data_IF_630082701574
#
_entry.id   IF_630082701574
#
_cell.length_a   1.000
_cell.length_b   1.000
_cell.length_c   1.000
_cell.angle_alpha   90.00
_cell.angle_beta   90.00
_cell.angle_gamma   90.00
#
_symmetry.space_group_name_H-M   'P 1'
#
loop_
_entity.id
_entity.type
_entity.pdbx_description
1 polymer ?
#
# COMPACT_ATOMS: atom_id res chain seq x y z
N UNK A 1 -14.03 54.67 -46.72
CA UNK A 1 -14.48 53.61 -46.03
C UNK A 1 -13.56 53.23 -45.88
N UNK A 2 -12.75 52.76 -44.88
CA UNK A 2 -11.13 51.94 -44.46
C UNK A 2 -11.97 50.70 -43.61
N UNK A 3 -11.93 49.54 -44.09
CA UNK A 3 -12.11 48.09 -43.27
C UNK A 3 -10.73 48.10 -42.23
N UNK A 4 -11.15 48.40 -41.25
CA UNK A 4 -9.69 47.62 -40.56
C UNK A 4 -10.19 46.30 -40.08
N UNK A 5 -9.40 45.62 -40.68
CA UNK A 5 -8.85 44.34 -40.05
C UNK A 5 -8.67 43.32 -39.22
N UNK A 6 -9.47 43.36 -38.14
CA UNK A 6 -8.83 42.84 -36.60
C UNK A 6 -8.52 41.63 -36.71
N UNK A 7 -7.39 41.03 -37.04
CA UNK A 7 -6.99 39.82 -36.83
C UNK A 7 -6.92 39.47 -35.29
N UNK A 8 -7.44 39.22 -34.99
CA UNK A 8 -7.34 38.44 -33.50
C UNK A 8 -6.25 36.93 -33.64
N UNK A 9 -5.25 37.43 -32.82
CA UNK A 9 -4.61 36.56 -32.83
C UNK A 9 -4.78 35.34 -32.03
N UNK A 10 -4.91 34.49 -32.80
CA UNK A 10 -5.24 33.04 -31.25
C UNK A 10 -3.95 33.11 -30.79
N UNK A 11 -3.52 32.69 -29.58
CA UNK A 11 -2.66 32.90 -29.22
C UNK A 11 -3.01 31.12 -29.09
N UNK A 12 -2.23 30.82 -29.68
CA UNK A 12 -1.89 29.20 -29.81
C UNK A 12 -1.67 28.50 -28.43
N UNK A 13 -2.49 27.97 -27.96
CA UNK A 13 -1.98 27.34 -26.64
C UNK A 13 -0.88 26.40 -26.86
N UNK A 14 0.57 27.00 -26.55
CA UNK A 14 1.76 25.81 -26.96
C UNK A 14 1.56 25.09 -25.71
N UNK A 15 1.25 23.61 -26.71
CA UNK A 15 0.93 22.39 -25.95
C UNK A 15 2.20 22.49 -24.37
N UNK A 16 1.58 22.28 -23.28
CA UNK A 16 2.58 21.79 -21.86
C UNK A 16 3.27 21.45 -22.13
N UNK A 17 4.52 22.43 -22.11
CA UNK A 17 5.95 22.05 -21.68
C UNK A 17 6.74 20.56 -21.63
N UNK A 18 6.60 19.83 -22.69
CA UNK A 18 6.85 18.32 -22.36
C UNK A 18 8.29 18.54 -22.05
N UNK A 19 8.36 18.47 -20.96
CA UNK A 19 9.94 18.15 -19.44
C UNK A 19 10.36 17.63 -20.27
N UNK A 20 11.84 18.27 -20.91
CA UNK A 20 13.05 18.03 -21.64
C UNK A 20 14.08 16.90 -20.40
N UNK A 21 13.45 17.61 -19.41
CA UNK A 21 14.57 16.88 -17.91
C UNK A 21 14.18 15.52 -17.37
N UNK A 22 15.18 15.55 -16.06
CA UNK A 22 14.87 14.50 -15.38
C UNK A 22 13.82 15.89 -14.27
N UNK A 23 13.05 14.78 -13.96
CA UNK A 23 12.33 14.76 -12.86
C UNK A 23 12.35 14.38 -11.56
N UNK A 24 12.43 15.18 -10.05
CA UNK A 24 12.70 14.16 -9.02
C UNK A 24 12.18 14.62 -7.63
N UNK A 25 11.14 13.78 -6.97
CA UNK A 25 10.40 13.94 -6.33
C UNK A 25 10.90 13.63 -5.36
N UNK A 26 10.98 14.04 -4.21
CA UNK A 26 11.06 13.51 -2.28
C UNK A 26 9.88 13.59 -2.22
N UNK A 27 9.15 12.42 -1.47
CA UNK A 27 7.79 13.02 -0.47
C UNK A 27 8.49 12.28 0.61
N UNK A 28 9.01 13.05 1.94
CA UNK A 28 9.26 13.28 3.19
C UNK A 28 8.61 12.52 3.91
N UNK A 29 6.80 13.05 3.65
CA UNK A 29 5.72 12.81 4.48
C UNK A 29 4.69 12.18 3.45
N UNK A 30 4.30 10.74 3.74
CA UNK A 30 3.15 10.67 3.11
C UNK A 30 2.34 9.87 3.96
N UNK A 31 0.91 9.95 4.68
CA UNK A 31 0.64 9.66 5.37
C UNK A 31 -0.76 8.98 4.42
N UNK A 32 -1.00 7.50 4.96
CA UNK A 32 -1.85 7.07 4.23
C UNK A 32 -2.74 6.50 6.10
N UNK A 33 -3.76 6.39 5.54
CA UNK A 33 -4.33 6.37 7.12
C UNK A 33 -5.71 5.23 6.58
N UNK A 34 -5.41 3.77 6.81
CA UNK A 34 -6.30 2.77 6.55
C UNK A 34 -7.38 3.07 7.95
N UNK A 35 -8.38 4.11 7.83
CA UNK A 35 -9.28 4.22 8.53
C UNK A 35 -10.84 3.58 8.51
N UNK A 36 -10.66 2.50 7.45
CA UNK A 36 -11.89 1.92 7.03
C UNK A 36 -11.60 0.50 7.21
N UNK A 37 -10.66 -0.28 7.09
CA UNK A 37 -10.31 -1.92 6.65
C UNK A 37 -9.19 -1.85 6.96
N UNK A 38 -8.93 -2.22 8.45
CA UNK A 38 -7.70 -3.66 8.21
C UNK A 38 -8.43 -4.68 8.67
N UNK A 39 -9.02 -5.53 8.24
CA UNK A 39 -9.37 -7.20 8.42
C UNK A 39 -7.79 -7.97 8.42
N UNK A 40 -7.72 -8.93 9.96
CA UNK A 40 -7.05 -10.18 9.47
C UNK A 40 -7.41 -10.79 9.91
N UNK A 41 -7.72 -11.71 9.30
CA UNK A 41 -8.18 -12.90 9.03
C UNK A 41 -7.48 -14.37 10.14
N UNK A 42 -8.01 -14.58 11.75
CA UNK A 42 -7.07 -15.48 12.06
C UNK A 42 -7.63 -16.73 11.74
N UNK A 43 -6.23 -17.82 12.09
CA UNK A 43 -7.06 -18.95 11.84
C UNK A 43 -8.15 -19.93 12.74
N UNK A 44 -9.08 -20.01 12.46
CA UNK A 44 -9.94 -20.80 13.79
C UNK A 44 -9.49 -22.00 14.63
N UNK A 45 -9.42 -21.75 16.61
CA UNK A 45 -8.41 -22.65 17.24
C UNK A 45 -9.81 -23.93 16.68
N UNK A 46 -8.91 -24.95 17.19
CA UNK A 46 -10.07 -26.21 16.93
C UNK A 46 -10.38 -26.30 18.88
N UNK A 47 -11.94 -26.06 18.13
CA UNK A 47 -12.72 -26.05 19.33
C UNK A 47 -12.76 -27.79 20.22
N UNK A 48 -12.62 -28.22 20.63
CA UNK A 48 -12.40 -29.73 21.76
C UNK A 48 -13.57 -29.95 21.23
N UNK A 49 -14.71 -30.64 20.59
CA UNK A 49 -15.31 -31.16 20.56
C UNK A 49 -16.10 -31.50 18.92
N UNK A 50 -16.22 -32.19 18.65
CA UNK A 50 -16.78 -32.69 17.32
C UNK A 50 -17.84 -32.32 17.18
N UNK A 51 -17.93 -31.34 16.32
CA UNK A 51 -18.92 -30.38 15.20
C UNK A 51 -17.81 -29.52 14.22
N UNK A 52 -18.39 -30.14 13.22
CA UNK A 52 -18.36 -29.20 11.77
C UNK A 52 -18.69 -27.87 12.06
N UNK A 53 -18.35 -26.97 12.59
CA UNK A 53 -19.43 -25.67 12.21
C UNK A 53 -18.22 -25.13 11.33
N UNK A 54 -18.80 -24.21 10.46
CA UNK A 54 -18.37 -23.40 9.48
C UNK A 54 -17.36 -22.35 9.78
N UNK A 55 -16.61 -22.07 9.09
CA UNK A 55 -15.52 -20.95 9.41
C UNK A 55 -15.95 -19.85 9.44
N UNK A 56 -16.75 -19.17 10.94
CA UNK A 56 -16.61 -18.07 10.72
C UNK A 56 -15.62 -17.46 11.08
N UNK A 57 -15.68 -16.53 9.53
CA UNK A 57 -14.87 -15.50 10.14
C UNK A 57 -14.81 -14.26 11.01
N UNK A 58 -14.38 -14.52 12.46
CA UNK A 58 -14.72 -13.88 13.36
C UNK A 58 -13.96 -12.28 13.13
N UNK A 59 -14.60 -11.11 12.45
CA UNK A 59 -14.15 -9.61 12.13
C UNK A 59 -13.76 -9.37 13.61
N UNK A 60 -12.19 -9.00 14.24
CA UNK A 60 -11.57 -9.13 15.22
C UNK A 60 -11.29 -7.10 14.71
N UNK A 61 -11.73 -6.29 16.17
CA UNK A 61 -12.03 -5.16 16.00
C UNK A 61 -9.76 -5.36 15.55
N UNK A 62 -9.62 -4.22 14.93
CA UNK A 62 -8.50 -3.86 14.21
C UNK A 62 -8.29 -2.29 14.72
N UNK A 63 -7.37 -1.89 15.26
CA UNK A 63 -6.49 -0.85 15.68
C UNK A 63 -5.73 -0.24 15.02
N UNK A 64 -5.53 0.93 14.06
CA UNK A 64 -4.01 1.59 13.87
C UNK A 64 -3.45 2.47 15.21
N UNK A 65 -2.27 1.60 15.20
CA UNK A 65 -1.80 2.60 16.17
C UNK A 65 -1.14 3.94 15.07
N UNK A 66 -0.29 3.55 14.63
CA UNK A 66 0.40 4.36 13.71
C UNK A 66 0.85 3.72 12.29
N UNK A 67 0.81 4.90 11.12
CA UNK A 67 0.96 4.57 10.02
C UNK A 67 1.92 5.40 9.58
N UNK A 68 3.30 5.75 8.55
CA UNK A 68 4.23 6.16 7.74
C UNK A 68 4.66 6.08 6.56
N UNK A 69 4.66 6.84 6.01
CA UNK A 69 5.38 6.50 4.69
C UNK A 69 6.14 7.88 4.22
N UNK A 70 7.10 7.24 3.39
CA UNK A 70 8.23 8.32 2.61
C UNK A 70 8.28 7.71 1.37
N UNK A 71 8.99 8.28 0.53
CA UNK A 71 9.19 7.89 -0.86
C UNK A 71 10.20 8.83 -1.92
N UNK A 72 10.28 8.53 -2.61
CA UNK A 72 11.44 9.10 -4.17
C UNK A 72 10.83 8.36 -5.41
N UNK A 73 10.57 9.75 -6.60
CA UNK A 73 10.17 9.41 -7.43
C UNK A 73 11.31 9.91 -8.30
N UNK A 74 11.89 9.27 -9.18
CA UNK A 74 12.19 9.90 -10.89
C UNK A 74 11.94 9.74 -11.83
N UNK A 75 11.29 10.76 -12.33
CA UNK A 75 10.67 10.65 -14.10
C UNK A 75 11.01 11.64 -15.12
N UNK A 76 10.86 10.96 -16.17
CA UNK A 76 11.82 11.60 -17.34
C UNK A 76 10.31 11.33 -18.78
N UNK A 77 10.66 11.74 -19.94
CA UNK A 77 9.52 12.02 -20.50
C UNK A 77 9.27 10.45 -20.95
N UNK A 78 9.81 9.03 -20.89
CA UNK A 78 10.25 7.80 -21.55
C UNK A 78 9.65 6.98 -19.79
N UNK A 79 10.56 7.23 -18.91
CA UNK A 79 10.59 6.20 -18.15
C UNK A 79 10.90 6.84 -16.53
N UNK A 80 10.27 5.89 -15.64
CA UNK A 80 9.38 6.43 -14.14
C UNK A 80 10.40 5.40 -12.99
N UNK A 81 11.14 5.79 -12.26
CA UNK A 81 12.02 5.15 -11.03
C UNK A 81 10.85 5.32 -9.78
N UNK A 82 10.52 4.59 -8.94
CA UNK A 82 9.82 4.95 -7.50
C UNK A 82 10.62 3.72 -6.27
N UNK A 83 10.69 4.31 -5.34
CA UNK A 83 11.15 3.35 -3.93
C UNK A 83 10.04 4.53 -3.15
N UNK A 84 9.23 3.76 -2.64
CA UNK A 84 8.71 3.74 -0.85
C UNK A 84 9.26 3.35 0.32
N UNK A 85 9.11 3.68 1.67
CA UNK A 85 9.44 2.23 2.49
C UNK A 85 8.01 2.97 3.33
N UNK A 86 7.09 2.32 3.90
CA UNK A 86 6.19 2.31 4.53
C UNK A 86 6.31 1.64 6.03
N UNK A 87 5.89 2.13 7.26
CA UNK A 87 5.21 1.20 8.42
C UNK A 87 4.26 1.18 8.79
N UNK A 88 3.81 0.43 9.09
CA UNK A 88 2.06 0.29 9.73
C UNK A 88 2.24 -0.95 11.27
N UNK A 89 1.45 -0.18 12.37
CA UNK A 89 1.74 -0.62 13.51
C UNK A 89 -0.23 -0.81 13.81
N UNK A 90 0.03 -2.32 13.71
CA UNK A 90 -1.57 -2.93 14.02
C UNK A 90 -1.77 -3.68 15.40
N UNK A 91 -3.00 -3.02 16.22
CA UNK A 91 -3.55 -4.24 17.16
C UNK A 91 -4.43 -4.54 17.15
N UNK A 92 -4.78 -5.92 17.32
CA UNK A 92 -5.64 -6.51 17.30
C UNK A 92 -6.56 -7.22 18.46
N UNK A 93 -7.55 -7.23 19.06
CA UNK A 93 -8.14 -8.16 20.22
C UNK A 93 -9.46 -8.54 20.05
N UNK A 94 -9.24 -9.95 20.61
CA UNK A 94 -10.49 -10.97 20.90
C UNK A 94 -11.38 -11.22 22.59
N UNK A 95 -11.95 -11.09 22.63
CA UNK A 95 -12.03 -11.17 24.26
C UNK A 95 -12.34 -12.73 24.56
N UNK A 96 -13.01 -13.95 23.75
CA UNK A 96 -13.24 -14.73 24.11
C UNK A 96 -12.93 -16.17 22.80
N UNK A 97 -11.48 -16.65 23.51
CA UNK A 97 -10.61 -16.80 24.56
C UNK A 97 -9.91 -15.31 24.38
N UNK A 98 -8.87 -14.96 25.23
CA UNK A 98 -8.32 -13.78 25.30
C UNK A 98 -7.15 -13.56 24.73
N UNK A 99 -7.45 -13.38 23.06
CA UNK A 99 -5.97 -13.40 22.13
C UNK A 99 -5.85 -12.03 21.99
N UNK A 100 -4.47 -11.47 22.42
CA UNK A 100 -3.96 -10.14 21.76
C UNK A 100 -3.06 -10.34 20.56
N UNK A 101 -3.53 -9.71 19.53
CA UNK A 101 -2.13 -9.80 18.33
C UNK A 101 -1.83 -8.54 18.10
N UNK A 102 -0.43 -8.12 18.46
CA UNK A 102 0.34 -7.32 17.39
C UNK A 102 0.99 -6.77 16.79
N UNK A 103 0.91 -6.60 15.34
CA UNK A 103 1.04 -6.34 14.49
C UNK A 103 2.07 -5.31 14.00
N UNK A 104 3.45 -5.24 13.90
CA UNK A 104 4.43 -4.23 13.43
C UNK A 104 4.64 -4.79 11.64
N UNK A 105 4.48 -4.16 10.69
CA UNK A 105 4.39 -4.34 9.51
C UNK A 105 5.11 -3.30 8.61
N UNK A 106 6.72 -3.51 8.04
CA UNK A 106 7.50 -2.38 7.09
C UNK A 106 7.09 -3.25 6.07
N UNK A 107 6.98 -2.10 5.09
CA UNK A 107 6.64 -2.57 3.74
C UNK A 107 8.01 -1.90 3.34
N UNK A 108 8.63 -2.42 1.64
CA UNK A 108 9.42 -1.87 1.42
C UNK A 108 9.42 -1.90 -0.56
N UNK A 109 8.97 -0.77 -0.85
CA UNK A 109 8.47 -0.84 -2.78
C UNK A 109 9.57 -0.30 -3.19
N UNK A 110 9.23 -1.26 -4.58
CA UNK A 110 10.26 -0.27 -5.87
C UNK A 110 9.87 -0.59 -7.19
N UNK A 111 9.28 -0.15 -7.99
CA UNK A 111 8.95 -0.30 -9.02
C UNK A 111 9.69 0.82 -10.21
N UNK A 112 9.33 0.44 -11.48
CA UNK A 112 9.95 1.30 -12.83
C UNK A 112 8.41 1.17 -13.51
N UNK A 113 8.95 2.13 -14.74
CA UNK A 113 7.57 2.07 -15.49
C UNK A 113 8.21 2.72 -17.01
N UNK A 114 7.51 2.00 -17.78
CA UNK A 114 7.94 2.87 -19.01
C UNK A 114 6.85 3.22 -19.84
N UNK A 115 6.56 4.35 -19.93
CA UNK A 115 5.26 5.22 -20.81
C UNK A 115 4.93 4.60 -22.00
N UNK A 116 4.18 4.08 -22.37
CA UNK A 116 3.69 3.80 -23.80
C UNK A 116 2.94 4.54 -24.45
N UNK A 117 1.82 4.77 -24.26
CA UNK A 117 0.57 6.72 -24.64
C UNK A 117 0.46 7.32 -23.82
N UNK A 118 0.10 8.43 -23.84
CA UNK A 118 -1.00 9.53 -23.51
C UNK A 118 -1.04 9.19 -21.68
N UNK A 119 0.01 9.01 -21.30
CA UNK A 119 0.02 9.18 -19.48
C UNK A 119 0.21 7.88 -19.15
N UNK A 120 -0.59 6.87 -19.91
CA UNK A 120 0.24 5.63 -19.75
C UNK A 120 1.01 4.46 -19.61
N UNK A 121 1.60 4.04 -18.78
CA UNK A 121 2.98 3.22 -18.50
C UNK A 121 2.51 2.08 -17.84
N UNK A 122 3.72 0.90 -18.54
CA UNK A 122 3.44 -0.46 -17.73
C UNK A 122 4.70 0.03 -16.60
N UNK A 123 4.30 -0.90 -15.98
CA UNK A 123 5.15 -1.15 -14.74
C UNK A 123 5.53 -2.52 -14.03
N UNK A 124 6.82 -2.52 -13.44
CA UNK A 124 7.63 -3.49 -12.73
C UNK A 124 8.19 -3.15 -11.62
N UNK A 125 8.02 -4.15 -10.81
CA UNK A 125 8.51 -3.93 -9.58
C UNK A 125 8.94 -5.25 -8.44
N UNK A 126 8.78 -4.97 -7.34
CA UNK A 126 9.11 -5.75 -6.03
C UNK A 126 8.68 -5.27 -4.84
N UNK A 127 7.69 -5.79 -4.35
CA UNK A 127 7.42 -5.60 -3.13
C UNK A 127 7.94 -6.61 -1.70
N UNK A 128 8.94 -5.53 -0.65
CA UNK A 128 9.20 -6.63 0.09
C UNK A 128 8.22 -6.01 1.46
N UNK A 129 7.79 -7.18 2.21
CA UNK A 129 7.15 -7.22 3.59
C UNK A 129 7.55 -7.87 4.44
N UNK A 130 7.78 -7.26 5.73
CA UNK A 130 8.26 -7.84 6.75
C UNK A 130 7.22 -7.70 8.20
N UNK A 131 6.75 -8.76 8.63
CA UNK A 131 5.45 -8.73 9.45
C UNK A 131 6.40 -9.00 10.58
N UNK A 132 6.10 -8.36 11.96
CA UNK A 132 6.42 -8.74 13.54
C UNK A 132 4.87 -9.38 13.90
N UNK A 133 4.96 -10.39 14.49
CA UNK A 133 3.56 -10.75 14.67
C UNK A 133 4.30 -10.80 16.53
N UNK A 134 3.42 -10.74 17.15
CA UNK A 134 3.87 -10.56 18.63
C UNK A 134 2.38 -11.23 18.88
N UNK A 135 1.89 -12.54 19.14
CA UNK A 135 0.56 -12.94 19.83
C UNK A 135 0.70 -13.60 21.24
N UNK A 136 -0.31 -12.98 22.06
CA UNK A 136 -0.54 -13.97 23.59
C UNK A 136 -2.09 -14.53 23.62
N UNK A 137 -1.83 -15.56 24.01
CA UNK A 137 -3.07 -16.33 24.31
C UNK A 137 -3.58 -16.25 25.85
N UNK A 138 -4.35 -15.49 26.26
CA UNK A 138 -4.84 -16.23 28.04
C UNK A 138 -5.97 -17.13 27.83
N UNK A 139 -5.62 -18.46 28.56
CA UNK A 139 -6.55 -19.16 29.24
C UNK A 139 -6.39 -19.33 30.67
N UNK A 140 -8.11 -19.16 30.32
CA UNK A 140 -8.51 -18.60 32.01
C UNK A 140 -7.92 -19.65 32.70
N UNK A 141 -7.49 -21.16 32.89
CA UNK A 141 -7.03 -22.03 33.35
C UNK A 141 -4.81 -21.96 33.66
N UNK A 142 -4.55 -21.23 33.23
CA UNK A 142 -3.42 -21.35 32.71
C UNK A 142 -2.66 -20.10 33.99
N UNK A 143 -1.38 -20.10 34.84
CA UNK A 143 -1.17 -18.80 35.45
C UNK A 143 0.02 -18.24 33.83
N UNK A 144 0.38 -18.69 32.98
CA UNK A 144 0.87 -17.59 32.63
C UNK A 144 0.21 -17.42 30.64
N UNK A 145 0.14 -16.26 30.32
CA UNK A 145 -0.15 -16.87 28.82
C UNK A 145 0.59 -17.41 27.67
N UNK A 146 0.38 -17.74 26.70
CA UNK A 146 1.69 -18.47 25.84
C UNK A 146 1.29 -17.54 24.61
N UNK A 147 2.54 -17.38 25.06
CA UNK A 147 3.35 -16.25 23.71
C UNK A 147 3.96 -17.25 22.76
N UNK A 148 3.96 -16.17 20.99
CA UNK A 148 4.03 -16.44 20.25
C UNK A 148 4.55 -15.75 19.52
N UNK A 149 5.77 -15.43 18.42
CA UNK A 149 6.28 -14.29 18.20
C UNK A 149 6.98 -14.73 16.25
N UNK A 150 6.52 -14.19 15.60
CA UNK A 150 7.20 -14.48 14.30
C UNK A 150 7.87 -13.05 14.10
N UNK A 151 9.02 -13.59 12.81
CA UNK A 151 8.92 -12.31 12.10
C UNK A 151 8.89 -13.07 10.01
N UNK A 152 8.10 -13.41 9.61
CA UNK A 152 8.30 -13.37 8.30
C UNK A 152 8.49 -12.33 6.98
N UNK A 153 9.96 -12.61 6.66
CA UNK A 153 10.10 -11.62 5.40
C UNK A 153 9.48 -11.99 4.35
N UNK A 154 8.82 -11.52 3.25
CA UNK A 154 8.46 -11.81 2.03
C UNK A 154 9.02 -10.85 1.05
N UNK A 155 9.08 -11.46 -0.37
CA UNK A 155 9.44 -11.02 -1.82
C UNK A 155 8.84 -11.18 -2.38
N UNK A 156 7.95 -9.96 -3.08
CA UNK A 156 6.76 -10.18 -4.39
C UNK A 156 7.45 -9.49 -5.38
N UNK A 157 6.83 -10.17 -6.49
CA UNK A 157 7.47 -9.51 -7.93
C UNK A 157 5.84 -8.85 -8.43
N UNK A 158 6.10 -7.56 -8.22
CA UNK A 158 4.90 -6.95 -9.12
C UNK A 158 5.04 -6.50 -10.54
N UNK A 159 3.76 -6.40 -11.09
CA UNK A 159 3.42 -5.95 -12.38
C UNK A 159 2.31 -5.18 -12.27
N UNK A 160 2.50 -3.68 -13.38
CA UNK A 160 1.10 -3.81 -13.37
C UNK A 160 0.66 -2.22 -14.46
N UNK A 161 0.22 -1.45 -13.73
CA UNK A 161 -0.18 0.16 -14.81
C UNK A 161 -0.57 1.29 -13.79
N UNK A 162 0.38 2.21 -14.74
CA UNK A 162 0.30 3.47 -14.14
C UNK A 162 -0.23 4.85 -15.04
N UNK A 163 -0.66 5.76 -15.01
CA UNK A 163 -1.73 6.68 -16.05
C UNK A 163 -1.26 7.63 -14.92
N UNK A 164 -0.94 8.79 -15.27
CA UNK A 164 -0.63 10.06 -15.10
C UNK A 164 -0.83 10.74 -15.89
N UNK A 165 -1.07 11.87 -15.85
CA UNK A 165 -2.02 13.26 -16.43
C UNK A 165 -1.25 14.25 -16.17
N UNK A 166 -0.74 15.33 -16.40
CA UNK A 166 -0.73 16.95 -15.98
C UNK A 166 -1.63 18.00 -16.74
N UNK A 167 -2.40 18.34 -15.72
CA UNK A 167 -2.80 19.72 -16.05
C UNK A 167 -2.80 21.06 -15.62
N UNK A 168 -1.85 21.84 -16.22
CA UNK A 168 -1.19 22.65 -15.43
C UNK A 168 -0.69 22.64 -14.11
N UNK A 169 -1.29 22.96 -12.86
CA UNK A 169 -0.79 22.66 -11.46
C UNK A 169 -1.36 21.76 -11.13
N UNK A 170 -2.30 20.89 -11.38
CA UNK A 170 -2.99 19.55 -10.94
C UNK A 170 -2.02 18.31 -11.81
N UNK A 171 -1.90 17.41 -11.28
CA UNK A 171 -1.81 16.14 -11.21
C UNK A 171 -2.78 15.65 -11.30
N UNK A 172 -3.39 14.55 -12.00
CA UNK A 172 -3.96 13.24 -11.30
C UNK A 172 -3.14 12.47 -11.59
N UNK A 173 -2.76 11.00 -10.73
CA UNK A 173 -2.34 9.81 -10.96
C UNK A 173 -3.08 8.45 -10.50
N UNK A 174 -3.32 7.43 -11.13
CA UNK A 174 -3.67 6.63 -10.75
C UNK A 174 -3.05 4.91 -11.21
N UNK A 175 -2.60 4.21 -10.21
CA UNK A 175 -1.79 2.97 -10.46
C UNK A 175 -2.64 2.11 -10.00
N UNK A 176 -2.49 0.97 -10.60
CA UNK A 176 -3.18 -0.61 -10.46
C UNK A 176 -1.60 -1.76 -10.65
N UNK A 177 -1.87 -2.75 -9.65
CA UNK A 177 -0.78 -3.73 -9.61
C UNK A 177 -0.77 -4.86 -8.77
N UNK A 178 -0.53 -5.79 -9.25
CA UNK A 178 -0.48 -7.13 -8.87
C UNK A 178 0.97 -7.78 -8.88
N UNK A 179 0.74 -8.89 -7.89
CA UNK A 179 2.05 -9.59 -7.58
C UNK A 179 2.09 -10.68 -6.42
N UNK A 180 2.73 -11.44 -6.09
CA UNK A 180 2.82 -11.89 -5.18
C UNK A 180 3.00 -13.87 -6.00
N UNK A 181 1.95 -13.78 -6.56
CA UNK A 181 2.15 -15.29 -7.37
C UNK A 181 2.98 -16.03 -6.96
N UNK A 182 2.44 -16.78 -5.31
CA UNK A 182 3.00 -17.88 -4.68
C UNK A 182 4.77 -17.46 -4.56
N UNK A 183 5.24 -16.57 -5.33
CA UNK A 183 6.91 -16.13 -4.42
C UNK A 183 7.29 -15.81 -3.17
N UNK A 184 6.28 -15.18 -3.03
CA UNK A 184 6.47 -14.75 -1.41
C UNK A 184 5.08 -14.63 -1.01
N UNK A 185 3.75 -13.72 -1.16
CA UNK A 185 2.58 -14.05 -0.54
C UNK A 185 1.62 -14.87 -2.06
N UNK A 186 0.78 -15.49 -1.29
CA UNK A 186 -0.15 -15.86 -2.07
C UNK A 186 -0.69 -15.02 -3.41
N UNK A 187 -1.02 -14.07 -3.13
CA UNK A 187 -1.65 -12.87 -3.87
C UNK A 187 -1.43 -11.51 -3.21
N UNK A 188 -0.86 -10.91 -3.61
CA UNK A 188 -1.00 -9.00 -3.73
C UNK A 188 -1.05 -8.25 -4.42
N UNK A 189 -2.09 -7.51 -4.39
CA UNK A 189 -2.79 -6.53 -5.03
C UNK A 189 -2.90 -4.92 -4.27
N UNK A 190 -2.61 -3.83 -5.01
CA UNK A 190 -2.17 -2.41 -4.82
C UNK A 190 -3.19 -1.72 -5.82
N UNK A 191 -3.54 -0.66 -5.48
CA UNK A 191 -4.88 0.52 -6.42
C UNK A 191 -4.42 1.45 -5.70
N UNK A 192 -3.80 2.55 -6.44
CA UNK A 192 -4.16 3.62 -5.87
C UNK A 192 -4.62 5.30 -6.87
N UNK A 193 -5.11 5.95 -6.46
CA UNK A 193 -5.44 7.28 -6.82
C UNK A 193 -4.99 8.29 -6.32
N UNK A 194 -4.89 9.24 -6.91
CA UNK A 194 -4.08 10.50 -6.36
C UNK A 194 -3.98 12.18 -7.34
N UNK A 195 -4.70 13.06 -6.70
CA UNK A 195 -4.76 14.13 -7.26
C UNK A 195 -3.93 15.11 -6.41
N UNK A 196 -2.55 14.97 -6.92
CA UNK A 196 -1.13 16.19 -6.67
C UNK A 196 -1.67 17.72 -7.58
N UNK A 197 -1.36 18.92 -6.22
CA UNK A 197 -1.84 20.15 -6.93
C UNK A 197 0.10 20.95 -6.58
N UNK A 198 0.29 21.41 -7.17
CA UNK A 198 1.63 22.28 -7.59
C UNK A 198 1.83 23.47 -7.13
N UNK A 199 1.43 23.98 -6.10
CA UNK A 199 1.25 25.13 -5.45
C UNK A 199 2.10 25.62 -5.73
N UNK A 200 3.35 25.47 -5.60
CA UNK A 200 4.64 26.32 -6.31
C UNK A 200 5.39 25.06 -7.03
N UNK A 201 6.55 25.96 -8.23
CA UNK A 201 7.17 25.13 -9.32
C UNK A 201 8.10 23.71 -8.14
N UNK A 202 8.28 24.39 -6.94
CA UNK A 202 9.37 22.90 -5.78
C UNK A 202 8.63 22.16 -5.28
N UNK A 203 7.39 22.65 -4.70
CA UNK A 203 6.51 21.79 -4.24
C UNK A 203 5.10 21.24 -4.40
N UNK A 204 4.59 19.75 -4.48
CA UNK A 204 3.40 19.31 -4.87
C UNK A 204 2.68 18.78 -3.53
N UNK A 205 1.57 18.74 -3.03
CA UNK A 205 0.91 18.50 -2.57
C UNK A 205 -0.26 17.39 -3.07
N UNK A 206 -0.34 16.22 -2.10
CA UNK A 206 -0.82 14.90 -3.07
C UNK A 206 -2.24 14.65 -1.97
N UNK A 207 -3.32 14.45 -2.70
CA UNK A 207 -4.54 13.77 -1.54
C UNK A 207 -4.66 12.94 -2.29
N UNK A 208 -5.27 11.66 -1.96
CA UNK A 208 -6.05 10.65 -3.15
C UNK A 208 -6.60 8.99 -1.88
N UNK A 209 -6.63 7.98 -2.49
CA UNK A 209 -7.21 7.15 -1.83
C UNK A 209 -6.15 5.68 -2.35
N UNK A 210 -5.80 4.88 -1.20
CA UNK A 210 -4.96 3.77 -1.43
C UNK A 210 -5.36 2.80 -1.10
N UNK A 211 -5.84 1.27 -2.02
CA UNK A 211 -5.48 -0.13 -1.27
C UNK A 211 -4.76 -0.73 -1.47
N UNK A 212 -4.76 -1.49 -0.75
CA UNK A 212 -3.28 -2.78 -0.46
C UNK A 212 -4.10 -3.90 0.15
N UNK A 213 -4.29 -5.36 -0.61
CA UNK A 213 -4.74 -6.13 0.16
C UNK A 213 -3.31 -7.10 -0.51
N UNK A 214 -3.02 -8.04 0.56
CA UNK A 214 -2.27 -9.30 0.37
C UNK A 214 -2.60 -10.55 0.79
N UNK A 215 -2.49 -11.42 0.71
CA UNK A 215 -2.52 -12.90 1.35
C UNK A 215 -1.45 -13.73 1.49
N UNK A 216 -1.06 -14.24 2.73
CA UNK A 216 -0.12 -14.77 2.85
C UNK A 216 0.22 -16.29 3.56
N UNK A 217 0.76 -17.33 2.98
CA UNK A 217 0.38 -18.56 3.56
C UNK A 217 1.64 -18.57 4.37
N UNK A 218 1.76 -18.59 6.31
CA UNK A 218 3.34 -18.96 6.84
C UNK A 218 2.85 -20.67 7.18
N UNK A 219 3.88 -21.14 6.97
CA UNK A 219 3.92 -22.88 7.03
C UNK A 219 4.94 -22.58 8.23
N UNK A 220 4.53 -23.76 8.99
CA UNK A 220 5.22 -23.92 10.62
C UNK A 220 5.12 -22.91 11.32
N UNK A 221 4.20 -22.62 11.76
CA UNK A 221 3.52 -21.39 13.22
C UNK A 221 3.54 -22.43 14.47
N UNK A 222 4.82 -22.52 14.72
CA UNK A 222 5.03 -23.17 16.11
C UNK A 222 4.03 -22.43 17.33
N UNK A 223 2.87 -23.38 18.19
CA UNK A 223 2.43 -22.79 18.94
C UNK A 223 2.71 -23.80 19.95
N UNK A 224 3.75 -23.77 21.21
CA UNK A 224 3.87 -25.06 22.07
C UNK A 224 4.12 -26.17 21.00
N UNK A 225 3.57 -27.46 21.13
CA UNK A 225 3.74 -28.83 20.33
C UNK A 225 3.03 -28.84 18.89
N UNK A 226 2.56 -28.01 18.37
CA UNK A 226 1.66 -27.43 17.32
C UNK A 226 2.51 -26.65 16.39
N UNK A 227 2.58 -27.46 15.42
CA UNK A 227 2.95 -27.10 13.76
C UNK A 227 1.86 -26.83 12.80
N UNK A 228 1.12 -25.87 12.72
CA UNK A 228 0.35 -25.71 11.89
C UNK A 228 0.60 -24.23 10.71
N UNK A 229 0.33 -24.69 9.31
CA UNK A 229 -0.19 -23.67 8.31
C UNK A 229 -0.91 -22.31 8.79
N UNK A 230 -0.92 -20.94 9.08
CA UNK A 230 -1.05 -19.57 9.18
C UNK A 230 -1.26 -19.91 7.74
N UNK A 231 -2.96 -19.19 7.19
CA UNK A 231 -3.34 -18.55 6.22
C UNK A 231 -3.66 -16.96 6.64
N UNK A 232 -3.32 -16.02 6.38
CA UNK A 232 -3.60 -14.54 6.49
C UNK A 232 -3.56 -14.30 5.80
N UNK A 233 -5.09 -13.19 5.62
CA UNK A 233 -5.03 -12.00 4.45
C UNK A 233 -5.26 -10.66 5.38
N UNK A 234 -4.48 -9.76 4.68
CA UNK A 234 -4.94 -8.31 5.33
C UNK A 234 -5.59 -7.33 4.06
N UNK A 235 -6.31 -6.71 4.40
CA UNK A 235 -6.91 -5.53 3.18
C UNK A 235 -6.66 -3.97 4.13
N UNK A 236 -5.55 -3.84 3.76
CA UNK A 236 -5.28 -2.08 4.31
C UNK A 236 -6.28 -1.20 3.11
N UNK A 237 -6.88 0.03 3.33
CA UNK A 237 -7.86 0.78 2.46
C UNK A 237 -7.92 2.00 3.29
N UNK A 238 -7.60 3.23 2.37
CA UNK A 238 -8.00 4.82 3.00
C UNK A 238 -7.13 5.80 2.24
N UNK A 239 -8.06 7.30 2.98
CA UNK A 239 -7.43 8.51 2.36
C UNK A 239 -5.56 8.31 2.59
N UNK A 240 -5.06 8.96 1.70
CA UNK A 240 -4.09 8.93 1.50
C UNK A 240 -3.68 10.79 1.34
N UNK A 241 -2.25 11.37 2.42
CA UNK A 241 -2.17 13.11 2.15
C UNK A 241 -0.42 12.60 1.71
N UNK A 242 0.10 13.19 1.21
CA UNK A 242 1.34 13.41 0.93
C UNK A 242 1.83 14.88 0.96
N UNK A 243 3.71 15.23 0.61
CA UNK A 243 4.11 16.86 0.57
C UNK A 243 5.76 16.19 -0.42
N UNK A 244 5.30 16.67 -1.61
CA UNK A 244 6.35 16.44 -1.89
C UNK A 244 7.63 17.66 -2.16
N UNK A 245 8.68 17.56 -2.53
CA UNK A 245 9.35 18.69 -2.75
C UNK A 245 10.01 18.15 -4.25
N UNK A 246 9.79 19.01 -4.82
CA UNK A 246 10.28 18.88 -6.63
C UNK A 246 11.69 19.05 -6.83
N UNK A 247 12.21 18.58 -7.46
CA UNK A 247 13.69 19.01 -8.13
C UNK A 247 14.02 19.36 -9.53
#
# INVERSE_FOLDING_TARGET
MVFSDTRAEAQENAPANQQKGVEVILYPILVEAPIFGATINLPSLPSGGGGERGSQSSSTDVSLNAAYMAGIDVRTSRFFGELRGQYAALSASRATPLITVDSNTYFFYGRGGVRLFDGFSATGGFRRIQVNLDASLTVGALPNPIEGRTKPVLWDPMIGVDWRQAMGRWIIETSFEGGGFGVGTDADVDAEMHVGWRIIPHTEFRLGYAFLYYKMTVADVSIGSFQRTLVSSQTLHGPSVGFGIVF
#
